data_IF_983232985992
#
_entry.id   IF_983232985992
#
_cell.length_a   1.000
_cell.length_b   1.000
_cell.length_c   1.000
_cell.angle_alpha   90.00
_cell.angle_beta   90.00
_cell.angle_gamma   90.00
#
_symmetry.space_group_name_H-M   'P 1'
#
loop_
_entity.id
_entity.type
_entity.pdbx_description
1 polymer ?
#
# COMPACT_ATOMS: atom_id res chain seq x y z
N UNK A 1 36.10 0.42 8.74
CA UNK A 1 34.38 0.89 9.33
C UNK A 1 34.51 0.70 7.83
N UNK A 2 32.92 -0.53 7.98
CA UNK A 2 32.73 -1.34 6.67
C UNK A 2 31.28 -0.06 6.31
N UNK A 3 31.20 0.49 5.59
CA UNK A 3 29.73 1.49 4.86
C UNK A 3 28.76 0.42 5.02
N UNK A 4 27.72 0.66 5.82
CA UNK A 4 26.40 0.18 5.95
C UNK A 4 26.66 -0.55 4.29
N UNK A 5 26.30 -1.68 3.94
CA UNK A 5 26.01 -2.30 2.75
C UNK A 5 24.88 -1.59 2.17
N UNK A 6 24.74 -0.80 1.48
CA UNK A 6 23.37 -0.09 0.82
C UNK A 6 22.50 -1.66 0.60
N UNK A 7 22.15 -2.08 1.40
CA UNK A 7 20.99 -3.62 1.00
C UNK A 7 20.39 -2.95 0.07
N UNK A 8 20.61 -2.86 -1.44
CA UNK A 8 20.10 -2.52 -2.07
C UNK A 8 18.94 -2.89 -2.82
N UNK A 9 17.22 -2.42 -1.22
CA UNK A 9 16.49 -2.34 -2.09
C UNK A 9 16.35 -1.86 -3.85
N UNK A 10 15.93 -2.77 -4.15
CA UNK A 10 14.58 -2.73 -4.73
C UNK A 10 13.95 -3.77 -5.91
N UNK A 11 12.69 -4.21 -6.32
CA UNK A 11 12.29 -4.68 -7.12
C UNK A 11 12.25 -3.56 -8.31
N UNK A 12 11.95 -2.20 -7.69
CA UNK A 12 11.77 -0.83 -8.51
C UNK A 12 13.17 -0.27 -8.33
N UNK A 13 13.81 0.09 -9.26
CA UNK A 13 15.08 1.20 -9.31
C UNK A 13 15.24 2.19 -9.35
N UNK A 14 14.15 3.14 -9.62
CA UNK A 14 13.59 4.24 -9.61
C UNK A 14 12.91 4.83 -8.11
N UNK A 15 13.45 5.80 -7.50
CA UNK A 15 13.11 5.88 -6.44
C UNK A 15 12.16 7.10 -6.35
N UNK A 16 11.91 7.43 -7.61
CA UNK A 16 10.78 8.65 -8.16
C UNK A 16 9.89 7.60 -8.08
N UNK A 17 10.20 6.68 -9.11
CA UNK A 17 8.72 5.91 -9.32
C UNK A 17 8.16 4.90 -7.88
N UNK A 18 8.83 4.55 -7.09
CA UNK A 18 8.47 4.05 -5.84
C UNK A 18 7.86 5.06 -4.82
N UNK A 19 8.68 5.90 -5.06
CA UNK A 19 7.41 7.49 -3.60
C UNK A 19 6.09 7.74 -4.82
N UNK A 20 5.90 7.84 -5.73
CA UNK A 20 4.48 7.60 -6.52
C UNK A 20 4.12 6.59 -6.29
N UNK A 21 4.17 5.51 -6.53
CA UNK A 21 3.72 3.89 -6.44
C UNK A 21 3.28 3.81 -4.63
N UNK A 22 3.79 4.29 -3.92
CA UNK A 22 3.58 4.52 -2.50
C UNK A 22 2.85 5.11 -1.92
N UNK A 23 3.23 6.69 -2.25
CA UNK A 23 1.78 7.60 -2.16
C UNK A 23 0.46 7.35 -2.92
N UNK A 24 0.59 6.58 -4.22
CA UNK A 24 -1.00 6.13 -4.95
C UNK A 24 -1.53 5.19 -3.75
N UNK A 25 -1.04 4.73 -3.33
CA UNK A 25 -1.05 3.07 -2.25
C UNK A 25 -2.18 4.15 -1.37
N UNK A 26 -1.15 4.97 -0.66
CA UNK A 26 -1.59 5.39 1.19
C UNK A 26 -2.72 6.55 0.51
N UNK A 27 -2.93 7.14 -0.37
CA UNK A 27 -4.01 8.38 -1.14
C UNK A 27 -5.15 7.00 -0.83
N UNK A 28 -4.98 5.83 -1.73
CA UNK A 28 -6.23 4.89 -2.02
C UNK A 28 -6.80 4.76 -0.90
N UNK A 29 -5.95 4.30 0.55
CA UNK A 29 -6.24 3.25 1.39
C UNK A 29 -7.40 4.59 2.75
N UNK A 30 -6.61 5.93 2.78
CA UNK A 30 -7.24 6.96 3.47
C UNK A 30 -8.86 6.95 2.37
N UNK A 31 -8.93 7.06 0.94
CA UNK A 31 -9.85 7.39 0.74
C UNK A 31 -11.39 5.69 0.89
N UNK A 32 -10.63 4.58 1.22
CA UNK A 32 -11.10 3.50 1.60
C UNK A 32 -11.51 3.20 2.77
N UNK A 33 -10.67 4.03 3.80
CA UNK A 33 -10.76 4.08 5.17
C UNK A 33 -11.82 4.94 5.26
N UNK A 34 -12.30 6.40 4.52
CA UNK A 34 -13.05 6.99 4.90
C UNK A 34 -14.62 6.85 4.18
N UNK A 35 -14.60 6.44 3.00
CA UNK A 35 -16.28 5.14 2.67
C UNK A 35 -16.23 4.64 3.77
N UNK A 36 -15.54 3.72 4.39
CA UNK A 36 -16.04 2.88 5.56
C UNK A 36 -16.74 3.18 6.64
N UNK A 37 -15.99 4.16 6.94
CA UNK A 37 -16.43 5.39 8.22
C UNK A 37 -17.86 5.80 7.59
N UNK A 38 -18.11 5.86 6.54
CA UNK A 38 -19.71 6.40 6.17
C UNK A 38 -20.25 5.26 6.14
N UNK A 39 -20.02 4.27 5.53
CA UNK A 39 -20.83 2.76 5.58
C UNK A 39 -21.66 3.03 6.64
N UNK A 40 -20.37 2.70 7.59
CA UNK A 40 -21.09 2.58 9.21
C UNK A 40 -21.76 3.51 9.84
N UNK A 41 -21.39 4.44 9.34
CA UNK A 41 -22.02 5.69 10.00
C UNK A 41 -23.58 5.98 9.08
N UNK A 42 -23.48 5.63 8.22
CA UNK A 42 -24.94 6.09 7.46
C UNK A 42 -25.66 4.39 6.71
N UNK A 43 -26.32 4.45 7.41
CA UNK A 43 -27.32 3.09 7.22
C UNK A 43 -28.09 2.81 5.39
N UNK A 44 -28.39 4.26 5.21
CA UNK A 44 -29.03 4.33 4.13
C UNK A 44 -27.97 4.45 2.81
N UNK A 45 -26.74 4.63 3.31
CA UNK A 45 -25.49 4.19 1.99
C UNK A 45 -24.55 3.06 2.40
N UNK A 46 -25.61 1.93 2.51
CA UNK A 46 -25.03 0.44 2.14
C UNK A 46 -23.91 0.21 0.53
N UNK A 47 -22.90 0.37 0.75
CA UNK A 47 -21.39 0.36 0.09
C UNK A 47 -20.50 -0.63 0.60
N UNK A 48 -20.65 -1.64 1.42
CA UNK A 48 -20.12 -2.74 1.76
C UNK A 48 -19.88 -3.39 0.88
N UNK A 49 -20.72 -4.06 -0.08
CA UNK A 49 -20.43 -5.15 -1.02
C UNK A 49 -19.29 -4.56 -1.98
N UNK A 50 -18.85 -3.13 -2.16
CA UNK A 50 -18.09 -2.96 -3.34
C UNK A 50 -16.61 -2.24 -2.13
N UNK A 51 -17.06 -1.50 -1.12
CA UNK A 51 -16.18 -1.45 -0.12
C UNK A 51 -15.31 -2.42 0.40
N UNK A 52 -15.60 -3.42 0.99
CA UNK A 52 -15.15 -4.54 1.40
C UNK A 52 -13.65 -5.32 0.50
N UNK A 53 -14.66 -5.78 -1.13
CA UNK A 53 -13.81 -6.51 -1.74
C UNK A 53 -12.58 -5.37 -2.53
N UNK A 54 -12.73 -4.08 -2.50
CA UNK A 54 -11.61 -3.14 -2.89
C UNK A 54 -10.87 -3.55 -2.11
N UNK A 55 -11.32 -3.47 -0.54
CA UNK A 55 -10.02 -2.83 0.62
C UNK A 55 -9.45 -4.16 1.01
N UNK A 56 -10.31 -5.19 0.72
CA UNK A 56 -9.29 -6.77 0.52
C UNK A 56 -8.06 -6.43 -0.18
N UNK A 57 -8.41 -5.92 -1.81
CA UNK A 57 -7.63 -6.09 -2.95
C UNK A 57 -6.57 -4.99 -2.69
N UNK A 58 -6.89 -3.92 -2.15
CA UNK A 58 -5.85 -2.93 -1.90
C UNK A 58 -4.61 -3.38 -0.55
N UNK A 59 -5.51 -3.82 0.69
CA UNK A 59 -4.36 -4.77 1.45
C UNK A 59 -3.32 -5.61 1.25
N UNK A 60 -4.10 -6.69 0.49
CA UNK A 60 -2.59 -7.34 -0.18
C UNK A 60 -1.73 -6.56 -0.72
N UNK A 61 -2.48 -5.32 -1.62
CA UNK A 61 -1.25 -4.58 -2.92
C UNK A 61 -0.27 -4.00 -1.73
N UNK A 62 -0.78 -3.19 -0.48
CA UNK A 62 -0.01 -2.71 0.22
C UNK A 62 0.63 -3.71 1.00
N UNK A 63 0.20 -4.77 1.46
CA UNK A 63 1.40 -6.35 2.02
C UNK A 63 2.39 -6.28 0.85
N UNK A 64 2.03 -6.45 0.02
CA UNK A 64 2.83 -7.09 -1.36
C UNK A 64 4.24 -5.27 -1.44
N UNK A 65 3.68 -4.55 -1.42
CA UNK A 65 4.32 -3.39 -1.59
C UNK A 65 5.56 -3.22 -0.78
N UNK A 66 5.10 -3.63 0.45
CA UNK A 66 5.69 -3.46 1.79
C UNK A 66 6.48 -4.42 2.05
N UNK A 67 6.27 -5.56 1.80
CA UNK A 67 7.40 -6.98 1.66
C UNK A 67 7.93 -6.21 0.61
N UNK A 68 7.91 -6.50 -0.96
CA UNK A 68 8.95 -5.96 -1.94
C UNK A 68 9.47 -5.16 -2.15
N UNK A 69 8.99 -3.75 -1.53
CA UNK A 69 9.78 -2.39 -2.02
C UNK A 69 10.54 -1.88 -0.91
N UNK A 70 9.11 -1.71 0.21
CA UNK A 70 9.74 -0.97 1.20
C UNK A 70 10.49 -1.82 2.42
N UNK A 71 10.50 -3.26 2.32
CA UNK A 71 11.16 -3.35 3.64
C UNK A 71 13.04 -3.84 2.79
N UNK A 72 13.97 -3.86 3.65
CA UNK A 72 14.99 -3.79 3.04
C UNK A 72 15.92 -5.24 3.62
N UNK A 73 14.72 -6.02 3.98
CA UNK A 73 15.95 -7.57 4.05
C UNK A 73 15.37 -8.28 2.67
N UNK A 74 13.88 -7.77 1.78
CA UNK A 74 13.71 -8.47 0.81
C UNK A 74 15.09 -8.61 -0.67
N UNK A 75 15.68 -10.05 -0.97
CA UNK A 75 16.49 -9.89 -1.82
C UNK A 75 15.86 -9.40 -3.38
N UNK A 76 16.66 -9.22 -4.23
CA UNK A 76 16.44 -8.66 -5.16
C UNK A 76 16.71 -10.20 -6.13
N UNK A 77 15.63 -10.42 -6.69
CA UNK A 77 15.67 -11.80 -7.85
C UNK A 77 16.68 -11.43 -9.12
#
# INVERSE_FOLDING_TARGET
>A
MTSPVNTPNVVIESPKARRIARTTLDVVGVLLGTLLVIDAAAPEFDVAAFTTPVLAGWTYLRLAFGLGVDNPNTPKA
#
